data_IF_498062145996
#
_entry.id   IF_498062145996
#
_cell.length_a   1.000
_cell.length_b   1.000
_cell.length_c   1.000
_cell.angle_alpha   90.00
_cell.angle_beta   90.00
_cell.angle_gamma   90.00
#
_symmetry.space_group_name_H-M   'P 1'
#
loop_
_entity.id
_entity.type
_entity.pdbx_description
1 polymer ?
#
# COMPACT_ATOMS: atom_id res chain seq x y z
N UNK A 1 -28.84 34.91 -9.63
CA UNK A 1 -28.42 35.05 -7.90
C UNK A 1 -28.93 33.85 -7.45
N UNK A 2 -28.28 33.25 -7.02
CA UNK A 2 -28.85 32.21 -6.35
C UNK A 2 -28.64 32.34 -4.73
N UNK A 3 -28.88 31.92 -3.88
CA UNK A 3 -29.02 32.32 -2.34
C UNK A 3 -28.08 31.39 -1.75
N UNK A 4 -27.01 31.70 -0.65
CA UNK A 4 -26.40 31.24 0.05
C UNK A 4 -26.94 30.87 1.17
N UNK A 5 -27.53 29.34 1.10
CA UNK A 5 -27.73 28.66 2.39
C UNK A 5 -26.76 28.77 3.44
N UNK A 6 -27.43 29.97 4.57
CA UNK A 6 -26.32 29.99 5.91
C UNK A 6 -26.31 29.01 6.88
N UNK A 7 -25.39 27.99 7.23
CA UNK A 7 -24.83 27.13 7.58
C UNK A 7 -25.23 27.75 9.08
N UNK A 8 -26.07 27.05 10.11
CA UNK A 8 -26.47 27.57 11.01
C UNK A 8 -25.52 27.24 11.99
N UNK A 9 -25.14 28.07 12.84
CA UNK A 9 -23.40 28.40 13.45
C UNK A 9 -23.74 27.19 14.57
N UNK A 10 -25.11 26.89 15.19
CA UNK A 10 -25.06 25.95 16.34
C UNK A 10 -24.66 24.37 15.61
N UNK A 11 -24.67 24.33 14.42
CA UNK A 11 -24.01 22.84 13.86
C UNK A 11 -22.83 22.95 13.50
N UNK A 12 -22.31 24.44 13.14
CA UNK A 12 -20.63 24.35 13.13
C UNK A 12 -19.85 24.25 14.49
N UNK A 13 -20.22 24.94 15.45
CA UNK A 13 -20.07 24.75 17.16
C UNK A 13 -19.67 23.05 17.39
N UNK A 14 -20.92 22.74 17.41
CA UNK A 14 -21.54 21.62 17.78
C UNK A 14 -20.32 20.40 16.90
N UNK A 15 -19.73 21.04 15.69
CA UNK A 15 -19.07 19.81 14.83
C UNK A 15 -17.47 20.09 15.46
N UNK A 16 -16.94 21.67 15.76
CA UNK A 16 -16.15 21.75 16.09
C UNK A 16 -15.69 21.53 17.49
N UNK A 17 -16.92 21.45 18.52
CA UNK A 17 -16.84 20.92 19.97
C UNK A 17 -16.42 18.88 19.83
N UNK A 18 -17.55 18.32 18.68
CA UNK A 18 -17.31 17.02 18.63
C UNK A 18 -15.65 16.59 18.16
N UNK A 19 -15.02 17.35 17.30
CA UNK A 19 -13.69 17.00 16.72
C UNK A 19 -12.43 17.45 17.22
N UNK A 20 -12.86 18.60 17.99
CA UNK A 20 -12.07 18.63 19.86
C UNK A 20 -12.09 17.83 20.44
N UNK A 21 -12.84 17.28 20.92
CA UNK A 21 -13.13 16.10 22.05
C UNK A 21 -13.21 14.98 21.43
N UNK A 22 -13.14 14.83 20.09
CA UNK A 22 -12.97 12.99 19.48
C UNK A 22 -11.00 13.35 19.30
N UNK A 23 -10.07 15.02 18.93
CA UNK A 23 -8.97 14.94 19.13
C UNK A 23 -8.14 14.49 20.57
N UNK A 24 -8.65 15.27 21.26
CA UNK A 24 -8.65 14.85 22.78
C UNK A 24 -7.98 13.01 23.28
N UNK A 25 -9.14 12.70 22.97
CA UNK A 25 -9.39 11.31 23.28
C UNK A 25 -8.32 10.70 22.38
N UNK A 26 -8.33 10.27 21.07
CA UNK A 26 -6.96 10.49 19.92
C UNK A 26 -5.92 10.90 20.35
N UNK A 27 -5.89 11.79 20.85
CA UNK A 27 -4.04 12.33 21.39
C UNK A 27 -3.93 11.47 22.61
N UNK A 28 -5.03 11.25 23.54
CA UNK A 28 -4.80 10.49 24.79
C UNK A 28 -4.19 9.29 24.70
N UNK A 29 -5.06 8.59 23.51
CA UNK A 29 -4.64 7.48 23.23
C UNK A 29 -3.33 6.89 22.28
N UNK A 30 -2.98 8.00 21.90
CA UNK A 30 -1.79 8.16 21.31
C UNK A 30 -0.87 8.50 21.94
N UNK A 31 -0.34 9.06 23.07
CA UNK A 31 0.45 9.40 24.20
C UNK A 31 1.15 7.88 24.99
N UNK A 32 1.99 7.46 24.15
CA UNK A 32 2.26 6.29 24.48
C UNK A 32 3.19 6.19 26.26
N UNK A 33 2.23 5.39 27.10
CA UNK A 33 2.83 5.05 28.21
C UNK A 33 4.14 4.29 28.01
N UNK A 34 4.86 4.80 28.29
CA UNK A 34 6.34 4.47 28.37
C UNK A 34 6.75 3.21 29.77
N UNK A 35 5.26 3.32 30.61
CA UNK A 35 5.80 2.30 32.07
C UNK A 35 5.08 0.86 31.78
N UNK A 36 3.97 0.66 30.75
CA UNK A 36 4.54 -0.59 30.21
C UNK A 36 4.84 -1.45 29.20
N UNK A 37 4.55 -2.83 29.72
CA UNK A 37 5.48 -3.49 28.59
C UNK A 37 4.88 -4.10 27.44
N UNK A 38 3.78 -3.88 27.11
CA UNK A 38 3.15 -4.24 25.87
C UNK A 38 2.28 -2.86 26.19
N UNK A 39 1.93 -2.35 24.76
CA UNK A 39 0.40 -0.84 24.71
C UNK A 39 -0.06 -1.10 24.02
N UNK A 40 -1.02 -1.00 24.12
CA UNK A 40 -2.20 -0.91 23.00
C UNK A 40 -3.14 -0.08 22.60
N UNK A 41 -3.48 0.65 21.07
CA UNK A 41 -4.34 1.39 20.59
C UNK A 41 -5.12 1.13 20.11
N UNK A 42 -6.46 1.89 20.04
CA UNK A 42 -7.64 1.40 19.02
C UNK A 42 -7.75 2.96 18.06
N UNK A 43 -8.09 2.94 16.61
CA UNK A 43 -8.20 3.93 16.60
C UNK A 43 -8.80 3.82 14.96
N UNK A 44 -10.36 4.85 15.61
CA UNK A 44 -11.45 4.79 14.64
C UNK A 44 -10.57 5.04 12.86
N UNK A 45 -10.42 4.39 11.93
CA UNK A 45 -9.66 4.54 10.49
C UNK A 45 -10.63 4.90 9.63
N UNK A 46 -10.81 5.75 8.99
CA UNK A 46 -11.36 6.75 7.87
C UNK A 46 -9.95 7.38 6.95
N UNK A 47 -10.54 6.86 5.58
CA UNK A 47 -9.35 7.03 4.45
C UNK A 47 -10.73 6.82 3.37
N UNK A 48 -10.32 7.41 1.88
CA UNK A 48 -10.70 7.55 0.89
C UNK A 48 -9.68 7.37 -0.31
N UNK A 49 -10.34 6.33 -1.31
CA UNK A 49 -9.55 6.45 -2.50
C UNK A 49 -10.55 6.11 -4.19
N UNK A 50 -9.35 6.32 -5.33
CA UNK A 50 -10.65 5.59 -6.18
C UNK A 50 -11.77 4.66 -6.25
N UNK A 51 -10.74 3.93 -5.93
CA UNK A 51 -10.98 2.03 -6.03
C UNK A 51 -11.98 1.78 -4.97
N UNK A 52 -12.00 2.33 -3.83
CA UNK A 52 -12.91 2.00 -2.65
C UNK A 52 -14.30 3.18 -2.21
N UNK A 53 -14.17 4.12 -2.73
CA UNK A 53 -14.60 5.33 -2.44
C UNK A 53 -14.45 5.77 -0.81
N UNK A 54 -15.41 5.90 0.30
CA UNK A 54 -14.99 6.31 1.79
C UNK A 54 -15.11 5.06 2.19
N UNK A 55 -13.77 4.56 2.80
CA UNK A 55 -13.56 3.39 3.75
C UNK A 55 -13.60 4.29 5.45
N UNK A 56 -14.72 3.23 5.98
CA UNK A 56 -14.71 3.54 7.60
C UNK A 56 -14.19 1.89 8.55
N UNK A 57 -13.92 2.16 9.68
CA UNK A 57 -13.86 0.94 10.47
C UNK A 57 -12.58 1.44 11.48
N UNK A 58 -12.22 -0.06 11.99
CA UNK A 58 -11.23 0.49 13.02
C UNK A 58 -9.86 -0.33 12.88
N UNK A 59 -8.56 -0.03 13.51
CA UNK A 59 -7.74 -0.64 13.51
C UNK A 59 -6.97 -0.23 15.09
N UNK A 60 -6.60 -1.55 15.64
CA UNK A 60 -5.77 -1.82 16.66
C UNK A 60 -4.33 -2.04 16.01
N UNK A 61 -3.58 -1.68 17.52
CA UNK A 61 -2.58 -1.59 17.64
C UNK A 61 -1.59 -1.84 18.48
N UNK A 62 -0.39 -3.31 18.49
CA UNK A 62 -0.47 -3.73 20.02
C UNK A 62 1.61 -3.40 19.53
N UNK A 63 1.74 -2.99 20.63
CA UNK A 63 3.40 -2.65 20.70
C UNK A 63 3.91 -3.41 21.64
N UNK A 64 4.91 -3.73 21.36
CA UNK A 64 6.31 -4.46 22.75
C UNK A 64 7.75 -4.49 22.24
N UNK A 65 8.00 -5.36 23.58
CA UNK A 65 9.46 -5.53 23.00
C UNK A 65 9.68 -6.86 23.26
N UNK A 66 10.59 -8.00 22.39
CA UNK A 66 10.90 -9.21 22.67
C UNK A 66 11.87 -9.02 23.71
N UNK A 67 12.53 -8.15 24.11
CA UNK A 67 13.65 -8.10 25.34
C UNK A 67 13.50 -6.99 26.37
N UNK A 68 13.92 -6.63 26.96
CA UNK A 68 13.63 -5.80 28.21
C UNK A 68 13.08 -4.56 27.47
N UNK A 69 12.21 -3.81 28.62
CA UNK A 69 11.30 -2.39 28.28
C UNK A 69 12.41 -1.30 27.36
N UNK A 70 13.82 -0.95 27.74
CA UNK A 70 14.80 -0.15 27.95
C UNK A 70 15.52 -0.84 26.94
N UNK A 71 15.72 -1.86 26.37
CA UNK A 71 16.97 -2.24 25.22
C UNK A 71 17.14 -1.29 24.38
N UNK A 72 17.96 -0.86 24.36
CA UNK A 72 18.08 0.35 23.27
C UNK A 72 18.72 -0.24 21.60
N UNK A 73 19.17 -1.81 22.00
CA UNK A 73 19.58 -2.07 20.72
C UNK A 73 18.38 -2.99 19.58
N UNK A 74 17.37 -3.28 20.64
CA UNK A 74 16.03 -4.04 19.96
C UNK A 74 14.85 -2.58 19.63
N UNK A 75 14.49 -2.44 18.30
CA UNK A 75 13.15 -1.53 18.04
C UNK A 75 11.96 -2.00 18.65
N UNK A 76 11.08 -1.77 19.07
CA UNK A 76 9.66 -1.96 19.50
C UNK A 76 9.16 -2.80 18.51
N UNK A 77 8.61 -4.29 18.84
CA UNK A 77 7.81 -4.89 17.81
C UNK A 77 5.86 -4.15 17.80
N UNK A 78 5.72 -4.72 16.85
CA UNK A 78 4.42 -4.11 16.29
C UNK A 78 3.73 -4.75 15.39
N UNK A 79 2.06 -5.11 16.34
CA UNK A 79 1.51 -6.04 15.15
C UNK A 79 -0.03 -4.62 15.31
N UNK A 80 -0.30 -4.85 13.84
CA UNK A 80 -1.42 -4.07 13.37
C UNK A 80 -2.74 -4.60 13.06
N UNK A 81 -3.83 -4.27 13.52
CA UNK A 81 -4.97 -5.05 13.01
C UNK A 81 -5.98 -4.14 12.61
N UNK A 82 -6.84 -4.10 10.99
CA UNK A 82 -7.57 -3.52 10.78
C UNK A 82 -8.70 -3.89 10.58
N UNK A 83 -10.04 -3.66 10.44
CA UNK A 83 -11.06 -4.06 10.15
C UNK A 83 -11.45 -3.06 9.61
N UNK A 84 -12.17 -2.77 8.02
CA UNK A 84 -12.95 -2.10 7.74
C UNK A 84 -14.20 -2.21 6.20
N UNK A 85 -14.96 -1.12 6.30
CA UNK A 85 -15.87 -1.49 5.36
C UNK A 85 -15.83 -0.07 4.11
N UNK A 86 -16.59 -0.04 3.27
CA UNK A 86 -16.62 0.61 1.99
C UNK A 86 -17.63 1.63 1.33
N UNK A 87 -17.83 2.28 1.02
CA UNK A 87 -19.23 2.81 -0.15
C UNK A 87 -19.67 2.28 -1.37
N UNK A 88 -18.45 1.36 -1.32
CA UNK A 88 -18.46 0.55 -2.51
C UNK A 88 -18.17 -1.23 -2.64
N UNK A 89 -18.70 -1.55 -1.08
CA UNK A 89 -19.39 -2.71 -0.36
C UNK A 89 -18.03 -3.89 -0.18
N UNK A 90 -16.42 -2.68 -0.62
CA UNK A 90 -15.56 -3.72 -0.36
C UNK A 90 -15.63 -3.71 1.62
N UNK A 91 -15.53 -5.36 2.01
CA UNK A 91 -14.74 -5.75 3.51
C UNK A 91 -13.27 -6.11 3.20
N UNK A 92 -12.38 -5.52 4.52
CA UNK A 92 -11.27 -6.38 4.61
C UNK A 92 -10.77 -5.91 5.67
N UNK A 93 -10.61 -7.22 6.45
CA UNK A 93 -9.69 -7.34 7.31
C UNK A 93 -8.03 -7.99 7.48
N UNK A 94 -7.57 -7.01 8.02
CA UNK A 94 -5.82 -7.88 8.14
C UNK A 94 -5.99 -7.65 9.40
N UNK A 95 -4.15 -8.09 9.32
CA UNK A 95 -3.05 -8.17 10.71
C UNK A 95 -1.73 -7.82 10.40
N UNK A 96 -0.87 -6.86 9.98
CA UNK A 96 0.09 -7.14 10.08
C UNK A 96 1.38 -6.90 11.35
N UNK A 97 2.00 -7.52 10.91
CA UNK A 97 2.77 -7.70 12.05
C UNK A 97 4.58 -7.15 11.59
N UNK A 98 5.13 -6.79 12.74
CA UNK A 98 6.99 -6.52 12.51
C UNK A 98 7.85 -6.93 13.75
N UNK A 99 8.26 -8.34 14.62
CA UNK A 99 8.29 -8.59 15.40
C UNK A 99 10.18 -8.37 14.91
N UNK A 100 10.77 -7.96 16.13
CA UNK A 100 12.23 -7.55 16.08
C UNK A 100 12.81 -8.48 17.17
N UNK A 101 13.67 -9.26 16.84
CA UNK A 101 14.32 -10.43 17.67
C UNK A 101 15.51 -9.59 18.67
N UNK A 102 16.39 -10.07 19.58
CA UNK A 102 16.88 -9.35 20.25
C UNK A 102 18.28 -8.69 19.39
N UNK A 103 18.61 -8.27 19.36
CA UNK A 103 19.64 -7.11 18.59
C UNK A 103 19.39 -7.27 17.45
N UNK A 104 18.14 -7.21 17.28
CA UNK A 104 17.12 -7.65 15.33
C UNK A 104 18.22 -8.50 14.73
N UNK A 105 18.65 -9.66 15.00
CA UNK A 105 19.40 -10.48 14.36
C UNK A 105 18.57 -11.10 13.23
N UNK A 106 17.40 -11.01 13.96
CA UNK A 106 16.11 -11.99 12.94
C UNK A 106 15.03 -10.67 13.36
N UNK A 107 14.40 -9.98 12.08
CA UNK A 107 12.72 -9.46 12.02
C UNK A 107 11.85 -10.59 11.20
N UNK A 108 10.98 -10.88 11.75
CA UNK A 108 9.62 -11.75 11.28
C UNK A 108 8.89 -10.12 10.73
N UNK A 109 8.30 -10.38 9.91
CA UNK A 109 7.30 -9.66 9.41
C UNK A 109 6.00 -10.70 9.16
N UNK A 110 4.89 -10.44 8.98
CA UNK A 110 3.72 -11.27 8.90
C UNK A 110 2.78 -10.36 8.07
N UNK A 111 1.68 -10.94 7.23
CA UNK A 111 0.76 -10.47 7.01
C UNK A 111 -0.08 -11.32 6.98
N UNK A 112 -1.52 -11.56 7.57
CA UNK A 112 -2.72 -12.02 7.36
C UNK A 112 -4.14 -11.62 6.89
N UNK A 113 -4.87 -11.61 5.52
CA UNK A 113 -5.54 -10.78 5.41
C UNK A 113 -6.60 -11.88 4.95
N UNK A 114 -7.97 -11.17 5.10
CA UNK A 114 -8.77 -11.82 4.16
C UNK A 114 -9.83 -10.45 3.70
N UNK A 115 -10.40 -10.05 2.44
CA UNK A 115 -10.92 -9.50 1.63
C UNK A 115 -12.23 -9.53 0.81
N UNK A 116 -12.91 -9.22 0.94
CA UNK A 116 -14.19 -9.44 -0.24
C UNK A 116 -14.13 -7.91 -0.98
N UNK A 117 -14.22 -8.06 -2.41
CA UNK A 117 -13.84 -6.59 -2.95
C UNK A 117 -14.30 -6.71 -4.21
N UNK A 118 -15.59 -5.88 -4.99
CA UNK A 118 -15.85 -5.91 -5.85
C UNK A 118 -14.97 -4.30 -6.35
N UNK A 119 -14.74 -5.03 -7.67
CA UNK A 119 -13.49 -4.26 -8.36
C UNK A 119 -14.29 -3.73 -9.88
N UNK A 120 -13.09 -3.45 -10.47
CA UNK A 120 -13.74 -2.95 -11.72
C UNK A 120 -12.26 -3.40 -12.88
N UNK A 121 -12.78 -3.74 -13.84
CA UNK A 121 -11.83 -4.31 -15.36
C UNK A 121 -11.92 -4.22 -16.45
N UNK A 122 -11.33 -3.55 -17.15
CA UNK A 122 -10.82 -3.26 -18.42
C UNK A 122 -10.16 -3.85 -19.36
N UNK A 123 -9.64 -5.38 -18.91
CA UNK A 123 -9.27 -6.22 -19.66
C UNK A 123 -7.66 -6.22 -19.07
N UNK A 124 -6.81 -7.01 -19.96
CA UNK A 124 -5.37 -7.32 -19.58
C UNK A 124 -4.58 -7.21 -20.80
N UNK A 125 -3.36 -5.91 -20.28
CA UNK A 125 -2.28 -5.58 -21.17
C UNK A 125 -2.52 -3.93 -20.71
N UNK A 126 -1.57 -3.44 -22.09
CA UNK A 126 -1.09 -1.70 -21.80
C UNK A 126 -2.06 -1.30 -22.76
N UNK A 127 -3.04 -1.59 -23.86
CA UNK A 127 -4.04 -1.29 -24.57
C UNK A 127 -5.07 -1.30 -24.27
N UNK A 128 -5.93 -1.59 -23.41
CA UNK A 128 -7.01 -1.52 -22.64
C UNK A 128 -7.81 -0.43 -23.01
N UNK A 129 -9.22 -0.21 -23.32
CA UNK A 129 -9.94 0.87 -23.23
C UNK A 129 -10.57 1.41 -21.93
N UNK A 130 -10.78 2.63 -22.45
CA UNK A 130 -11.15 3.46 -20.51
C UNK A 130 -12.51 3.04 -20.37
N UNK A 131 -13.25 2.97 -21.39
CA UNK A 131 -14.93 2.39 -20.88
C UNK A 131 -15.09 1.55 -22.43
N UNK A 132 -16.25 0.67 -21.95
CA UNK A 132 -16.83 0.33 -20.88
C UNK A 132 -15.94 -0.64 -19.90
N UNK A 133 -16.04 -0.32 -18.59
CA UNK A 133 -15.30 -1.29 -17.13
C UNK A 133 -16.54 -2.34 -17.26
N UNK A 134 -16.05 -3.41 -16.68
CA UNK A 134 -16.98 -4.59 -16.28
C UNK A 134 -16.61 -4.76 -14.77
N UNK A 135 -17.47 -5.26 -14.30
CA UNK A 135 -17.54 -5.25 -12.58
C UNK A 135 -17.46 -6.91 -12.09
N UNK A 136 -16.40 -6.95 -11.81
CA UNK A 136 -16.38 -8.68 -10.91
C UNK A 136 -16.14 -8.55 -9.40
N UNK A 137 -16.27 -9.46 -9.03
CA UNK A 137 -15.94 -9.56 -7.17
C UNK A 137 -15.13 -10.64 -6.95
N UNK A 138 -14.47 -10.88 -6.25
CA UNK A 138 -13.23 -11.97 -5.49
C UNK A 138 -13.63 -11.87 -4.00
N UNK A 139 -13.36 -12.81 -3.14
CA UNK A 139 -13.30 -13.36 -1.59
C UNK A 139 -12.26 -13.76 -1.80
N UNK A 140 -11.07 -13.72 -0.94
CA UNK A 140 -9.55 -14.29 -0.84
C UNK A 140 -8.94 -14.07 0.91
N UNK A 141 -8.83 -15.07 0.95
CA UNK A 141 -7.64 -15.11 2.13
C UNK A 141 -6.36 -14.75 2.17
N UNK A 142 -5.27 -14.40 2.45
CA UNK A 142 -3.50 -14.02 1.76
C UNK A 142 -3.28 -14.11 3.54
N UNK A 143 -1.59 -14.68 3.52
CA UNK A 143 -0.83 -15.29 4.04
C UNK A 143 0.75 -14.94 3.64
N UNK A 144 1.55 -14.05 4.87
CA UNK A 144 2.55 -14.07 4.14
C UNK A 144 3.57 -13.99 5.32
N UNK A 145 4.14 -14.86 5.60
CA UNK A 145 5.65 -14.70 6.91
C UNK A 145 6.66 -14.43 6.19
N UNK A 146 7.39 -13.78 6.45
CA UNK A 146 8.78 -13.07 5.50
C UNK A 146 9.75 -13.08 7.02
N UNK A 147 10.39 -13.90 7.12
CA UNK A 147 11.92 -13.89 8.47
C UNK A 147 13.03 -13.32 6.99
N UNK A 148 13.45 -12.18 7.87
CA UNK A 148 14.56 -12.08 7.41
C UNK A 148 15.88 -11.89 8.96
N UNK A 149 17.14 -12.30 8.11
CA UNK A 149 18.48 -12.45 9.13
C UNK A 149 19.43 -11.44 8.95
N UNK A 150 19.72 -10.54 9.87
CA UNK A 150 20.77 -9.61 9.97
C UNK A 150 22.34 -10.33 9.22
N UNK A 151 22.54 -9.37 8.23
CA UNK A 151 24.03 -10.11 7.86
C UNK A 151 25.18 -8.99 8.13
N UNK A 152 24.66 -8.04 7.91
CA UNK A 152 25.73 -6.69 8.29
C UNK A 152 24.60 -5.36 9.04
N UNK A 153 25.31 -4.15 9.38
CA UNK A 153 24.37 -3.42 10.03
C UNK A 153 23.18 -2.70 8.93
N UNK A 154 23.32 -3.06 8.00
CA UNK A 154 22.14 -2.79 6.80
C UNK A 154 21.41 -3.64 6.06
N UNK A 155 22.06 -4.66 6.07
CA UNK A 155 21.43 -5.92 4.74
C UNK A 155 20.90 -6.84 5.50
N UNK A 156 20.33 -7.63 4.90
CA UNK A 156 19.36 -8.15 5.02
C UNK A 156 19.05 -10.05 4.10
N UNK A 157 19.20 -10.73 4.42
CA UNK A 157 18.91 -12.07 3.78
C UNK A 157 17.90 -12.25 4.56
N UNK A 158 16.85 -12.82 3.74
CA UNK A 158 15.20 -13.25 4.21
C UNK A 158 15.00 -14.75 3.18
N UNK A 159 13.76 -15.37 3.86
CA UNK A 159 12.77 -16.36 3.43
C UNK A 159 11.36 -15.79 3.70
N UNK A 160 10.57 -16.08 2.82
CA UNK A 160 9.22 -15.97 3.07
C UNK A 160 8.48 -16.88 1.95
N UNK A 161 6.99 -17.24 2.98
CA UNK A 161 6.24 -17.88 2.18
C UNK A 161 5.07 -17.08 1.64
N UNK A 162 4.39 -17.28 0.84
CA UNK A 162 2.92 -16.50 0.43
C UNK A 162 1.84 -17.65 0.38
N UNK A 163 1.35 -17.81 0.51
CA UNK A 163 -0.33 -18.24 0.55
C UNK A 163 -1.40 -17.43 0.26
N UNK A 164 -2.24 -17.47 -1.15
CA UNK A 164 -3.60 -17.10 -1.46
C UNK A 164 -4.05 -17.80 -1.67
N UNK A 165 -5.91 -17.48 -0.83
CA UNK A 165 -7.25 -18.72 -1.46
C UNK A 165 -8.00 -17.88 -1.93
N UNK A 166 -8.47 -17.89 -3.07
CA UNK A 166 -9.44 -17.37 -3.35
C UNK A 166 -10.90 -17.63 -3.55
N UNK A 167 -11.78 -17.78 -2.71
CA UNK A 167 -12.76 -18.73 -2.64
C UNK A 167 -13.82 -18.51 -3.23
N UNK A 168 -13.98 -17.41 -3.62
CA UNK A 168 -15.20 -17.06 -4.75
C UNK A 168 -15.04 -16.08 -5.44
N UNK A 169 -15.16 -15.93 -6.97
CA UNK A 169 -14.96 -15.15 -8.29
C UNK A 169 -16.35 -15.20 -8.87
N UNK A 170 -16.54 -13.47 -8.78
CA UNK A 170 -18.06 -13.58 -9.46
C UNK A 170 -17.97 -12.29 -10.31
N UNK A 171 -18.46 -12.53 -11.68
CA UNK A 171 -18.34 -11.71 -12.62
C UNK A 171 -19.75 -12.18 -13.96
N UNK A 172 -19.57 -11.44 -14.99
CA UNK A 172 -21.08 -11.77 -15.59
C UNK A 172 -20.31 -12.47 -16.70
N UNK A 173 -21.04 -13.57 -17.15
CA UNK A 173 -21.00 -14.71 -18.17
C UNK A 173 -21.35 -13.84 -19.82
N UNK A 174 -20.40 -13.89 -20.45
CA UNK A 174 -20.47 -13.58 -21.68
C UNK A 174 -20.01 -12.27 -22.18
N UNK A 175 -19.21 -11.40 -20.58
CA UNK A 175 -19.21 -10.31 -21.11
C UNK A 175 -17.34 -10.20 -21.19
N UNK A 176 -17.08 -8.68 -20.74
CA UNK A 176 -15.21 -8.97 -21.61
C UNK A 176 -14.31 -9.27 -20.62
N UNK A 177 -15.10 -9.27 -19.24
CA UNK A 177 -13.82 -10.65 -18.61
C UNK A 177 -13.79 -11.92 -18.32
N UNK A 178 -15.38 -12.45 -19.14
CA UNK A 178 -15.16 -14.12 -19.07
C UNK A 178 -14.75 -13.86 -20.99
N UNK A 179 -14.64 -13.17 -21.44
CA UNK A 179 -14.26 -13.38 -23.20
C UNK A 179 -12.48 -13.57 -23.00
N UNK A 180 -11.78 -12.81 -21.74
CA UNK A 180 -10.65 -12.01 -21.63
C UNK A 180 -9.74 -13.39 -21.52
N UNK A 181 -8.32 -13.50 -22.46
CA UNK A 181 -7.53 -14.73 -22.08
C UNK A 181 -6.74 -14.62 -20.71
N UNK A 182 -7.14 -15.00 -19.22
CA UNK A 182 -6.38 -15.08 -18.16
C UNK A 182 -6.50 -16.30 -17.24
N UNK A 183 -5.65 -16.37 -16.59
CA UNK A 183 -5.86 -17.42 -15.21
C UNK A 183 -6.36 -17.02 -14.14
N UNK A 184 -7.50 -18.13 -13.51
CA UNK A 184 -7.70 -17.58 -12.11
C UNK A 184 -9.37 -16.74 -12.06
N UNK A 185 -10.40 -17.34 -13.19
CA UNK A 185 -11.65 -17.23 -13.27
C UNK A 185 -12.40 -17.76 -12.10
N UNK A 186 -12.11 -18.88 -11.81
CA UNK A 186 -12.80 -20.08 -10.89
C UNK A 186 -11.83 -19.46 -9.67
N UNK A 187 -12.05 -20.48 -8.35
CA UNK A 187 -11.68 -20.38 -7.10
C UNK A 187 -10.44 -21.26 -7.40
N UNK A 188 -9.25 -20.42 -6.62
CA UNK A 188 -8.02 -21.01 -6.97
C UNK A 188 -7.04 -20.87 -5.34
N UNK A 189 -5.62 -21.60 -5.15
CA UNK A 189 -4.75 -20.97 -4.40
C UNK A 189 -3.64 -21.18 -5.36
N UNK A 190 -2.96 -20.26 -4.72
CA UNK A 190 -1.76 -20.10 -5.12
C UNK A 190 -0.49 -20.22 -3.51
N UNK A 191 0.53 -20.77 -3.79
CA UNK A 191 1.10 -21.48 -2.39
C UNK A 191 2.66 -21.15 -3.07
N UNK A 192 3.59 -20.65 -2.20
CA UNK A 192 4.61 -20.54 -2.96
C UNK A 192 5.82 -20.10 -1.78
N UNK A 193 6.80 -20.92 -1.66
CA UNK A 193 7.84 -20.46 -0.71
C UNK A 193 9.18 -19.30 -1.73
N UNK A 194 10.14 -18.13 -1.12
CA UNK A 194 10.98 -17.44 -1.89
C UNK A 194 12.05 -16.51 -0.75
N UNK A 195 12.78 -15.78 -1.43
CA UNK A 195 13.73 -15.36 -0.71
C UNK A 195 13.63 -13.99 -1.13
N UNK A 196 14.61 -13.33 -0.81
CA UNK A 196 14.76 -11.56 -0.77
C UNK A 196 16.12 -11.18 0.12
N UNK A 197 16.59 -10.45 -0.52
CA UNK A 197 17.88 -9.51 -0.26
C UNK A 197 17.36 -8.15 0.05
N UNK A 198 17.88 -7.41 1.19
CA UNK A 198 16.90 -5.70 1.55
C UNK A 198 18.39 -5.52 2.20
N UNK A 199 18.21 -3.71 1.88
CA UNK A 199 19.49 -2.82 2.25
C UNK A 199 18.71 -1.86 2.98
N UNK A 200 18.94 -1.14 4.12
CA UNK A 200 18.02 0.05 4.32
C UNK A 200 19.12 0.61 4.90
N UNK A 201 18.93 2.12 4.59
CA UNK A 201 20.03 3.25 5.21
C UNK A 201 18.89 4.16 5.31
N UNK A 202 17.83 4.30 5.55
CA UNK A 202 16.94 5.58 5.44
C UNK A 202 17.17 5.90 6.99
N UNK A 203 17.06 7.85 7.06
CA UNK A 203 17.05 7.94 8.59
C UNK A 203 16.07 7.90 9.11
N UNK A 204 14.81 8.00 8.33
CA UNK A 204 13.34 7.84 9.54
C UNK A 204 12.87 6.85 8.52
N UNK A 205 11.74 6.08 9.40
CA UNK A 205 10.77 5.35 8.07
C UNK A 205 9.69 6.01 7.27
N UNK A 206 8.77 7.05 8.28
CA UNK A 206 7.91 7.15 7.67
C UNK A 206 7.75 8.55 6.80
N UNK A 207 8.85 9.44 7.03
CA UNK A 207 9.46 10.62 6.01
C UNK A 207 11.11 10.45 6.33
N UNK A 208 11.32 9.33 5.48
CA UNK A 208 13.21 9.59 4.88
C UNK A 208 13.37 10.79 4.13
N UNK A 209 14.29 11.59 4.78
CA UNK A 209 14.75 12.68 4.61
C UNK A 209 16.07 12.28 3.64
N UNK A 210 17.19 11.12 3.86
CA UNK A 210 18.27 11.09 2.90
C UNK A 210 17.93 9.50 3.55
N UNK A 211 19.26 8.69 2.47
CA UNK A 211 19.06 7.17 2.18
C UNK A 211 18.72 6.15 1.07
N UNK A 212 19.20 5.12 0.97
CA UNK A 212 18.14 4.10 0.08
C UNK A 212 17.65 3.18 0.77
N UNK A 213 16.80 2.65 -0.01
CA UNK A 213 16.08 1.46 0.45
C UNK A 213 15.88 0.66 -0.29
N UNK A 214 16.75 -1.00 -0.55
CA UNK A 214 16.13 -1.77 -1.70
C UNK A 214 15.89 -2.89 -0.72
N UNK A 215 15.18 -3.59 -1.67
CA UNK A 215 14.41 -4.71 -1.72
C UNK A 215 13.96 -5.31 -2.96
N UNK A 216 14.54 -6.73 -2.95
CA UNK A 216 14.16 -7.79 -4.28
C UNK A 216 13.91 -9.01 -3.22
N UNK A 217 12.56 -9.44 -3.90
CA UNK A 217 12.14 -10.61 -3.56
C UNK A 217 11.68 -11.78 -4.41
N UNK A 218 12.31 -12.80 -4.62
CA UNK A 218 11.77 -13.67 -5.84
C UNK A 218 10.96 -14.87 -4.64
N UNK A 219 9.87 -15.62 -5.35
CA UNK A 219 8.56 -16.34 -5.00
C UNK A 219 8.31 -17.47 -6.27
N UNK A 220 8.65 -18.89 -5.47
CA UNK A 220 8.40 -20.12 -6.38
C UNK A 220 7.22 -20.56 -5.87
N UNK A 221 5.99 -20.75 -6.72
CA UNK A 221 4.56 -20.77 -6.77
C UNK A 221 4.45 -22.31 -7.30
N UNK A 222 4.14 -23.56 -6.42
CA UNK A 222 4.70 -24.82 -7.17
C UNK A 222 3.23 -26.15 -6.55
N UNK A 223 2.75 -26.55 -7.51
CA UNK A 223 2.30 -27.38 -7.06
C UNK A 223 2.23 -28.45 -5.72
N UNK A 224 3.84 -28.53 -5.58
CA UNK A 224 4.43 -28.94 -4.40
C UNK A 224 4.30 -27.77 -3.21
N UNK A 225 4.26 -27.19 -3.45
CA UNK A 225 3.41 -26.55 -2.59
C UNK A 225 2.09 -26.04 -1.99
N UNK A 226 1.49 -27.12 -2.62
CA UNK A 226 -0.37 -26.92 -3.19
C UNK A 226 -1.08 -25.49 -3.49
N UNK A 227 0.20 -25.51 -4.48
CA UNK A 227 -0.58 -24.30 -5.69
C UNK A 227 -1.13 -24.51 -6.42
N UNK A 228 -2.29 -24.04 -7.39
CA UNK A 228 -2.60 -24.47 -8.25
C UNK A 228 -2.45 -24.16 -9.59
N UNK A 229 -1.74 -22.96 -9.79
CA UNK A 229 -0.88 -22.51 -10.74
C UNK A 229 0.39 -22.46 -10.73
N UNK A 230 1.43 -23.26 -11.27
CA UNK A 230 3.13 -22.30 -11.44
C UNK A 230 3.22 -21.92 -12.35
N UNK A 231 3.83 -20.21 -11.21
CA UNK A 231 4.42 -19.19 -11.64
C UNK A 231 5.76 -18.98 -10.41
N UNK A 232 6.16 -18.14 -11.18
CA UNK A 232 7.74 -17.24 -10.65
C UNK A 232 7.16 -15.80 -10.32
N UNK A 233 7.40 -15.34 -9.21
CA UNK A 233 7.36 -13.47 -9.35
C UNK A 233 8.39 -12.92 -8.60
N UNK A 234 8.88 -12.03 -9.38
CA UNK A 234 10.12 -11.13 -8.99
C UNK A 234 9.90 -10.02 -8.80
N UNK A 235 9.97 -9.43 -7.47
CA UNK A 235 9.46 -8.07 -6.89
C UNK A 235 10.87 -7.35 -6.68
N UNK A 236 11.30 -5.54 -7.33
CA UNK A 236 12.46 -5.04 -7.01
C UNK A 236 11.65 -3.74 -6.75
N UNK A 237 12.27 -2.72 -5.12
CA UNK A 237 11.41 -2.05 -4.88
C UNK A 237 12.67 -0.98 -4.64
N UNK A 238 13.27 0.38 -5.12
CA UNK A 238 15.05 0.63 -4.94
C UNK A 238 13.90 2.11 -5.24
N UNK A 239 14.38 2.55 -3.83
CA UNK A 239 14.11 3.94 -3.30
C UNK A 239 15.14 4.81 -2.65
N UNK A 240 15.48 6.06 -3.13
CA UNK A 240 16.09 6.92 -2.63
C UNK A 240 15.92 8.08 -2.55
N UNK A 241 16.28 9.15 -1.43
CA UNK A 241 15.65 9.95 -0.67
C UNK A 241 16.92 10.84 -0.41
N UNK A 242 16.72 12.25 -0.60
CA UNK A 242 17.90 13.39 -0.52
C UNK A 242 17.51 14.96 -0.18
N UNK A 243 18.08 15.02 0.69
CA UNK A 243 17.98 16.24 1.69
C UNK A 243 18.26 17.44 0.66
N UNK A 244 17.70 18.57 -0.49
CA UNK A 244 18.59 19.03 -1.14
C UNK A 244 18.66 20.26 -0.46
N UNK A 245 18.09 21.00 0.67
CA UNK A 245 17.53 22.25 1.29
C UNK A 245 17.27 22.00 2.51
N UNK A 246 17.20 22.99 3.48
CA UNK A 246 16.83 22.88 4.41
C UNK A 246 14.98 22.99 4.34
N UNK A 247 14.61 21.49 4.85
CA UNK A 247 13.08 21.11 5.10
C UNK A 247 12.81 20.68 3.51
N UNK A 248 13.36 20.38 2.55
CA UNK A 248 13.36 20.23 0.93
C UNK A 248 13.64 18.62 0.71
N UNK A 249 12.98 17.92 0.33
CA UNK A 249 13.59 16.72 0.06
C UNK A 249 13.09 15.84 -1.05
N UNK A 250 14.03 15.54 -2.41
CA UNK A 250 13.89 14.57 -3.07
C UNK A 250 13.58 13.35 -2.97
N UNK A 251 12.82 12.36 -3.65
CA UNK A 251 11.99 10.84 -3.40
C UNK A 251 12.11 10.39 -4.61
N UNK A 252 12.75 9.39 -4.58
CA UNK A 252 12.88 8.64 -5.46
C UNK A 252 12.38 7.43 -6.20
N UNK A 253 11.42 6.20 -6.74
CA UNK A 253 11.03 5.33 -6.36
C UNK A 253 11.49 4.57 -7.95
N UNK A 254 12.03 3.09 -7.88
CA UNK A 254 11.97 2.23 -9.18
C UNK A 254 11.12 0.99 -8.76
N UNK A 255 10.27 1.00 -9.19
CA UNK A 255 9.23 -0.32 -8.65
C UNK A 255 9.34 -1.77 -9.79
N UNK A 256 9.63 -2.23 -10.19
CA UNK A 256 9.70 -3.44 -10.76
C UNK A 256 9.11 -4.81 -10.67
N UNK A 257 7.51 -5.38 -10.99
CA UNK A 257 6.94 -7.08 -10.59
C UNK A 257 6.78 -7.18 -11.46
N UNK A 258 7.33 -8.69 -11.79
CA UNK A 258 7.37 -9.38 -12.56
C UNK A 258 6.93 -11.09 -11.99
N UNK A 259 5.94 -11.46 -13.35
CA UNK A 259 5.65 -13.41 -12.87
C UNK A 259 5.59 -13.98 -14.29
N UNK A 260 5.78 -14.90 -14.01
CA UNK A 260 6.40 -15.82 -14.96
C UNK A 260 5.45 -16.94 -14.92
N UNK A 261 5.50 -17.63 -15.83
CA UNK A 261 4.34 -18.55 -15.97
C UNK A 261 2.58 -18.60 -15.53
N UNK A 262 2.07 -19.59 -15.37
CA UNK A 262 0.58 -19.59 -15.46
C UNK A 262 -0.07 -18.33 -14.55
N UNK A 263 0.36 -16.88 -14.66
CA UNK A 263 -0.22 -16.14 -14.17
C UNK A 263 -1.48 -15.70 -13.38
N UNK A 264 -2.37 -16.30 -12.28
CA UNK A 264 -3.71 -15.86 -12.44
C UNK A 264 -4.14 -14.31 -11.72
N UNK A 265 -5.10 -13.92 -12.32
CA UNK A 265 -5.47 -12.94 -12.02
C UNK A 265 -5.05 -11.43 -11.10
N UNK A 266 -5.02 -12.57 -9.58
CA UNK A 266 -4.75 -11.22 -8.63
C UNK A 266 -2.90 -11.66 -8.37
N UNK A 267 -2.56 -12.33 -8.79
CA UNK A 267 -1.25 -12.24 -8.96
C UNK A 267 -0.46 -11.53 -10.46
N UNK A 268 -1.36 -10.83 -11.12
CA UNK A 268 -1.10 -9.91 -12.35
C UNK A 268 -0.76 -8.47 -11.48
N UNK A 269 0.09 -7.99 -12.29
CA UNK A 269 0.82 -6.88 -11.88
C UNK A 269 -0.30 -5.74 -11.71
N UNK A 270 -0.47 -4.75 -11.15
CA UNK A 270 -1.52 -4.22 -10.50
C UNK A 270 -0.94 -2.53 -10.75
N UNK A 271 -1.41 -1.65 -11.63
CA UNK A 271 -0.81 -0.21 -12.01
C UNK A 271 -1.91 0.55 -11.51
N UNK A 272 -1.21 1.42 -10.84
CA UNK A 272 -1.97 2.30 -10.14
C UNK A 272 -2.60 2.05 -8.70
N UNK A 273 -3.17 3.09 -8.55
CA UNK A 273 -3.66 3.20 -6.64
C UNK A 273 -3.06 4.34 -5.76
N UNK A 274 -3.35 4.05 -4.43
CA UNK A 274 -2.50 5.51 -4.11
C UNK A 274 -0.81 5.28 -3.69
N UNK A 275 -0.53 3.53 -3.95
CA UNK A 275 0.81 3.76 -2.87
C UNK A 275 1.84 3.57 -4.46
N UNK A 276 1.30 3.84 -5.88
CA UNK A 276 1.88 3.53 -7.40
C UNK A 276 0.86 4.38 -8.76
N UNK A 277 2.12 5.19 -9.39
CA UNK A 277 1.21 5.80 -10.21
C UNK A 277 0.08 6.25 -9.85
N UNK A 278 0.14 7.43 -8.78
CA UNK A 278 -1.38 8.15 -8.87
C UNK A 278 -1.99 9.15 -9.69
N UNK A 279 -3.57 8.84 -9.65
CA UNK A 279 -4.01 9.08 -10.66
C UNK A 279 -5.06 8.06 -11.37
N UNK A 280 -3.98 6.48 -11.92
CA UNK A 280 -4.52 5.56 -11.70
C UNK A 280 -5.62 5.05 -11.03
N UNK A 281 -6.71 4.44 -11.59
CA UNK A 281 -7.25 3.13 -10.74
C UNK A 281 -6.39 2.13 -10.28
N UNK A 282 -6.13 1.59 -9.21
CA UNK A 282 -5.36 0.36 -9.25
C UNK A 282 -6.07 -0.95 -9.70
N UNK A 283 -4.61 -1.20 -10.81
CA UNK A 283 -5.16 -2.35 -11.64
C UNK A 283 -5.91 -1.83 -13.11
N UNK A 284 -6.03 -0.40 -13.37
CA UNK A 284 -6.65 0.11 -14.59
C UNK A 284 -6.43 -0.71 -15.17
N UNK A 285 -4.55 -0.84 -15.32
CA UNK A 285 -3.68 -1.50 -16.40
C UNK A 285 -3.23 -2.85 -15.46
N UNK A 286 -3.32 -4.11 -16.24
CA UNK A 286 -3.01 -5.27 -15.47
C UNK A 286 -2.37 -6.27 -16.75
N UNK A 287 -1.16 -6.92 -15.99
CA UNK A 287 -0.68 -7.66 -17.02
C UNK A 287 0.59 -8.50 -16.08
N UNK A 288 1.72 -9.49 -16.56
CA UNK A 288 2.39 -10.28 -16.06
C UNK A 288 3.20 -9.28 -15.33
N UNK A 289 3.75 -8.29 -15.83
CA UNK A 289 5.06 -7.83 -15.70
C UNK A 289 4.28 -6.02 -15.53
N UNK A 290 5.15 -5.14 -14.73
CA UNK A 290 4.81 -3.71 -14.38
C UNK A 290 6.46 -3.24 -14.37
N UNK A 291 6.81 -2.14 -14.79
CA UNK A 291 8.23 -1.54 -14.27
C UNK A 291 7.25 0.18 -13.98
N UNK A 292 7.52 1.10 -12.71
CA UNK A 292 7.32 2.43 -12.85
C UNK A 292 8.36 3.75 -11.67
N UNK A 293 8.61 4.23 -12.69
CA UNK A 293 9.42 5.78 -11.99
C UNK A 293 8.76 6.70 -11.03
N UNK A 294 9.00 6.91 -9.96
CA UNK A 294 8.22 8.12 -9.11
C UNK A 294 9.10 9.19 -8.90
N UNK A 295 8.68 10.05 -9.14
CA UNK A 295 9.60 11.20 -7.77
C UNK A 295 8.10 11.99 -7.11
N UNK A 296 9.13 12.32 -6.64
CA UNK A 296 8.09 13.60 -5.27
C UNK A 296 9.49 14.67 -4.97
N UNK A 297 9.02 15.70 -4.84
CA UNK A 297 9.53 16.97 -4.00
C UNK A 297 8.74 17.28 -2.93
N UNK A 298 9.02 17.10 -1.89
CA UNK A 298 9.16 17.10 -0.42
C UNK A 298 8.96 18.38 0.49
N UNK A 299 8.28 19.39 1.35
CA UNK A 299 8.66 20.65 1.11
C UNK A 299 7.77 20.50 2.95
N UNK A 300 8.68 20.69 3.63
CA UNK A 300 7.80 21.03 5.48
C UNK A 300 7.47 22.41 5.26
N UNK A 301 6.21 22.95 5.66
CA UNK A 301 5.77 24.42 5.56
C UNK A 301 5.83 24.69 6.98
N UNK A 302 5.37 24.63 7.69
CA UNK A 302 4.93 24.77 9.01
C UNK A 302 3.67 23.95 10.19
N UNK A 303 4.77 23.66 11.55
CA UNK A 303 3.66 23.09 12.35
C UNK A 303 3.92 22.38 11.67
N UNK A 304 3.00 21.44 11.81
CA UNK A 304 2.33 20.00 11.16
C UNK A 304 2.48 19.50 9.48
N UNK A 305 2.45 20.96 8.96
CA UNK A 305 1.96 20.63 7.53
C UNK A 305 3.29 20.86 6.66
N UNK A 306 2.85 19.64 5.81
CA UNK A 306 4.04 19.67 4.55
C UNK A 306 3.27 19.11 3.60
N UNK A 307 3.80 19.44 2.08
CA UNK A 307 3.11 19.04 1.04
C UNK A 307 4.11 18.64 -0.09
N UNK A 308 3.77 17.87 -1.29
CA UNK A 308 4.54 17.51 -2.11
C UNK A 308 3.96 18.12 -3.75
N UNK A 309 4.65 17.65 -4.15
CA UNK A 309 4.54 17.86 -5.93
C UNK A 309 5.05 16.35 -6.32
N UNK A 310 4.68 15.82 -7.42
CA UNK A 310 5.24 14.31 -7.58
C UNK A 310 4.61 13.79 -9.10
N UNK A 311 5.52 13.32 -9.75
CA UNK A 311 5.76 13.00 -11.07
C UNK A 311 5.80 11.41 -11.04
N UNK A 312 5.29 10.67 -12.35
CA UNK A 312 5.56 9.21 -12.02
C UNK A 312 5.78 8.46 -13.49
N UNK A 313 5.58 7.80 -13.87
CA UNK A 313 6.01 6.87 -16.08
C UNK A 313 6.49 5.89 -15.43
N UNK A 314 5.63 5.10 -15.65
CA UNK A 314 5.42 3.48 -15.98
C UNK A 314 4.79 2.59 -17.10
N UNK A 315 4.79 1.36 -16.73
CA UNK A 315 4.08 0.47 -18.50
C UNK A 315 3.85 -0.74 -17.62
N UNK A 316 2.88 -1.53 -18.05
CA UNK A 316 2.71 -3.24 -18.06
C UNK A 316 2.91 -3.58 -19.10
N UNK A 317 3.29 -5.08 -18.92
CA UNK A 317 3.84 -5.58 -20.38
C UNK A 317 3.69 -7.24 -20.06
N UNK A 318 3.43 -7.87 -21.02
CA UNK A 318 4.01 -9.53 -20.64
C UNK A 318 5.20 -10.25 -21.14
N UNK A 319 5.69 -9.58 -22.20
CA UNK A 319 7.19 -9.76 -22.67
C UNK A 319 7.74 -8.35 -22.61
N UNK A 320 9.59 -8.38 -22.78
CA UNK A 320 9.92 -6.90 -22.41
C UNK A 320 10.12 -6.55 -23.91
N UNK A 321 10.29 -7.20 -25.04
CA UNK A 321 9.67 -7.08 -26.50
C UNK A 321 8.51 -5.87 -26.57
N UNK A 322 7.64 -6.05 -25.87
CA UNK A 322 5.94 -5.84 -25.68
C UNK A 322 6.22 -3.65 -25.10
N UNK A 323 7.36 -3.68 -24.64
CA UNK A 323 7.90 -2.00 -24.11
C UNK A 323 7.76 -1.30 -25.16
N UNK A 324 6.91 -0.45 -25.48
CA UNK A 324 6.59 -0.14 -26.78
C UNK A 324 6.32 1.57 -25.86
N UNK A 325 7.35 2.82 -26.36
CA UNK A 325 7.43 4.15 -25.88
C UNK A 325 5.61 4.33 -25.95
N UNK A 326 5.07 4.29 -27.07
CA UNK A 326 3.56 4.53 -27.39
C UNK A 326 2.98 4.42 -25.92
N UNK A 327 2.87 3.29 -25.35
CA UNK A 327 2.52 2.56 -24.23
C UNK A 327 2.93 3.20 -22.60
N UNK A 328 3.56 4.70 -22.42
CA UNK A 328 4.16 4.64 -21.53
C UNK A 328 2.64 5.35 -20.86
N UNK A 329 2.82 5.43 -19.33
CA UNK A 329 1.92 5.74 -18.53
C UNK A 329 2.43 7.01 -17.96
N UNK A 330 1.67 8.15 -17.91
CA UNK A 330 2.35 9.39 -17.35
C UNK A 330 0.95 9.69 -16.15
N UNK A 331 1.82 9.89 -14.98
CA UNK A 331 0.82 10.78 -14.07
C UNK A 331 1.62 12.21 -12.99
N UNK A 332 0.93 12.63 -12.83
CA UNK A 332 1.72 13.71 -11.92
C UNK A 332 0.66 14.18 -10.94
N UNK A 333 0.92 15.14 -9.96
CA UNK A 333 0.04 15.58 -9.57
C UNK A 333 0.71 16.37 -7.91
N UNK A 334 0.15 16.89 -6.78
CA UNK A 334 0.06 17.27 -5.44
C UNK A 334 -0.70 16.67 -4.78
N UNK A 335 0.29 17.22 -3.24
CA UNK A 335 -0.73 16.78 -1.83
C UNK A 335 -0.35 17.84 -0.60
N UNK A 336 -1.12 17.11 0.25
CA UNK A 336 -0.37 17.83 1.62
C UNK A 336 -0.54 16.58 2.51
N UNK A 337 0.53 17.40 3.41
CA UNK A 337 0.72 16.36 4.60
C UNK A 337 -0.01 17.06 6.08
N UNK A 338 -0.42 16.02 6.98
CA UNK A 338 -0.67 16.46 8.68
C UNK A 338 0.26 15.37 9.40
N UNK A 339 1.04 16.03 10.24
CA UNK A 339 2.00 14.92 10.64
C UNK A 339 0.81 14.55 12.03
N UNK A 340 0.28 13.27 12.08
CA UNK A 340 -0.04 12.97 12.93
C UNK A 340 0.63 13.00 14.45
N UNK A 341 1.76 12.27 14.04
CA UNK A 341 2.65 11.56 15.08
C UNK A 341 3.87 12.58 14.81
N UNK A 342 4.52 13.82 15.42
CA UNK A 342 5.54 14.60 14.91
C UNK A 342 6.87 14.43 15.26
N UNK A 343 7.43 13.44 16.05
CA UNK A 343 8.92 13.06 15.81
C UNK A 343 8.52 11.75 15.06
N UNK A 344 7.60 10.59 14.59
CA UNK A 344 7.76 9.62 13.88
C UNK A 344 7.35 10.14 12.57
N UNK A 345 7.24 11.34 12.41
CA UNK A 345 6.71 11.78 11.01
C UNK A 345 5.64 11.05 10.52
N UNK A 346 4.94 10.76 11.42
CA UNK A 346 3.58 9.63 10.44
C UNK A 346 2.47 11.27 9.95
N UNK A 347 2.50 10.50 8.55
CA UNK A 347 1.31 11.64 8.14
C UNK A 347 0.35 11.04 7.67
N UNK A 348 -1.01 11.98 8.05
CA UNK A 348 -2.15 11.60 7.10
C UNK A 348 -2.13 12.62 5.64
N UNK A 349 -1.87 12.02 4.50
CA UNK A 349 -1.97 12.43 3.07
C UNK A 349 -3.77 13.00 2.38
N UNK A 350 -3.67 13.92 1.80
CA UNK A 350 -4.27 14.21 1.10
C UNK A 350 -3.73 14.38 -0.46
N UNK A 351 -3.88 13.74 -1.75
CA UNK A 351 -3.18 13.70 -2.56
C UNK A 351 -4.35 14.11 -3.72
N UNK A 352 -3.85 14.15 -5.00
CA UNK A 352 -4.67 14.46 -5.88
C UNK A 352 -3.86 13.49 -7.46
N UNK A 353 -3.77 12.96 -7.93
CA UNK A 353 -3.65 12.79 -8.99
C UNK A 353 -3.71 12.63 -10.25
N UNK A 354 -3.20 12.89 -11.03
CA UNK A 354 -3.97 13.61 -12.66
C UNK A 354 -2.91 12.34 -13.69
N UNK A 355 -3.78 12.07 -14.64
CA UNK A 355 -3.27 11.63 -16.10
C UNK A 355 -3.65 12.60 -17.36
N UNK A 356 -4.95 12.25 -17.04
CA UNK A 356 -5.95 12.59 -18.22
C UNK A 356 -7.97 12.82 -17.91
N UNK A 357 -8.47 12.73 -18.85
CA UNK A 357 -10.09 12.97 -18.01
C UNK A 357 -10.91 11.43 -17.16
N UNK A 358 -10.42 10.43 -17.98
CA UNK A 358 -11.09 8.97 -17.22
C UNK A 358 -9.45 8.79 -16.00
N UNK A 359 -8.34 9.32 -15.72
CA UNK A 359 -7.62 8.38 -14.98
C UNK A 359 -6.81 9.73 -14.52
N UNK A 360 -7.73 10.28 -12.95
CA UNK A 360 -7.93 11.28 -11.73
C UNK A 360 -8.13 10.52 -11.20
N UNK A 361 -7.29 11.00 -9.33
CA UNK A 361 -7.90 10.52 -8.26
C UNK A 361 -7.73 11.36 -7.34
N UNK A 362 -8.60 11.41 -6.44
CA UNK A 362 -8.55 11.78 -4.90
C UNK A 362 -8.12 11.05 -3.46
N UNK A 363 -7.15 11.24 -3.10
CA UNK A 363 -6.61 10.02 -2.03
C UNK A 363 -6.65 10.88 -0.94
N UNK A 364 -7.17 9.98 0.13
CA UNK A 364 -7.14 10.54 1.45
C UNK A 364 -6.44 9.37 2.38
N UNK A 365 -5.35 9.29 2.73
CA UNK A 365 -4.46 7.65 3.13
C UNK A 365 -3.08 7.96 4.38
N UNK A 366 -3.16 7.27 5.29
CA UNK A 366 -1.84 7.18 6.16
C UNK A 366 -0.74 7.28 5.62
N UNK A 367 0.49 7.61 6.07
CA UNK A 367 1.57 7.74 5.64
C UNK A 367 1.93 7.70 3.91
N UNK A 368 3.46 7.79 3.47
CA UNK A 368 3.89 8.03 1.87
C UNK A 368 3.47 7.12 1.31
N UNK A 369 3.64 7.59 0.15
CA UNK A 369 3.47 6.61 -0.84
C UNK A 369 4.31 5.26 -0.75
N UNK A 370 5.74 5.98 -0.60
CA UNK A 370 7.10 5.03 -0.68
C UNK A 370 8.14 6.03 0.00
#
# INVERSE_FOLDING_TARGET
>A
MSAFKTIPVKRVIKFILLFSVFQLNVYSQLKQDTSKKVQYLVIPVLFKTPEMGLAYGISGSLSFKTTHHNDPLTRTSVIQTIAFFTTRRQNIQAADGVIYFPKEKYILLGQISHSYFPDKFWGIGPNTTDKPFERYSFEQAYVSPHLKKKITKRLFLGVLYEFQNVFNVSYKLGGSFDSSAFFGKQPYKVSGAGMSISYDSRNITFWPEKGIYFLTQFTDFRKEFLSDYNLVKWITDLRYFKKIFKDQILAFQLYNYETFGNTPLRELASFGGPNNMRGFYQGRYRANNMISFITEYRLHLIGRFSTCAFGGVGNVYNHFSDLKSENIKISYGGGLRFALLEKEKLNIRLDYGYSNRFNQGLYITVAECF
#
